data_IF_794071700013
#
_entry.id   IF_794071700013
#
_cell.length_a   1.000
_cell.length_b   1.000
_cell.length_c   1.000
_cell.angle_alpha   90.00
_cell.angle_beta   90.00
_cell.angle_gamma   90.00
#
_symmetry.space_group_name_H-M   'P 1'
#
loop_
_entity.id
_entity.type
_entity.pdbx_description
1 polymer ?
#
# COMPACT_ATOMS: atom_id res chain seq x y z
N UNK A 1 -7.08 -2.71 11.60
CA UNK A 1 -8.58 -2.29 12.37
C UNK A 1 -9.11 -1.45 13.49
N UNK A 2 -9.28 -0.17 13.62
CA UNK A 2 -8.99 0.51 14.46
C UNK A 2 -11.02 1.36 14.80
N UNK A 3 -11.21 1.45 16.07
CA UNK A 3 -12.61 2.40 16.91
C UNK A 3 -11.98 3.39 16.86
N UNK A 4 -12.63 4.60 16.07
CA UNK A 4 -12.30 6.21 16.34
C UNK A 4 -13.19 6.51 16.19
N UNK A 5 -12.93 7.83 16.79
CA UNK A 5 -14.20 8.53 17.14
C UNK A 5 -14.57 9.22 16.35
N UNK A 6 -15.54 9.74 15.59
CA UNK A 6 -16.18 10.40 14.80
C UNK A 6 -15.50 12.18 14.85
N UNK A 7 -15.25 13.05 14.32
CA UNK A 7 -14.99 14.20 14.20
C UNK A 7 -16.17 15.06 14.05
N UNK A 8 -17.02 15.89 14.82
CA UNK A 8 -17.96 17.03 14.46
C UNK A 8 -17.66 17.17 13.14
N UNK A 9 -18.81 17.18 12.42
CA UNK A 9 -18.58 18.08 11.18
C UNK A 9 -18.62 19.62 10.74
N UNK A 10 -17.96 20.23 11.45
CA UNK A 10 -17.49 21.31 11.70
C UNK A 10 -15.86 21.83 11.55
N UNK A 11 -15.14 21.61 10.46
CA UNK A 11 -14.56 22.25 9.93
C UNK A 11 -14.58 22.83 8.68
N UNK A 12 -14.55 23.94 8.41
CA UNK A 12 -14.43 24.96 7.06
C UNK A 12 -13.40 24.80 6.45
N UNK A 13 -13.29 24.99 5.39
CA UNK A 13 -13.07 24.69 4.47
C UNK A 13 -11.28 26.05 4.19
N UNK A 14 -10.26 25.18 4.21
CA UNK A 14 -8.98 26.22 5.10
C UNK A 14 -8.84 26.63 3.59
N UNK A 15 -9.25 28.14 3.75
CA UNK A 15 -8.58 29.11 2.94
C UNK A 15 -7.37 29.75 3.37
N UNK A 16 -6.13 30.27 2.52
CA UNK A 16 -5.04 30.79 2.79
C UNK A 16 -4.05 30.19 3.23
N UNK A 17 -3.03 29.75 1.93
CA UNK A 17 -1.52 30.02 1.80
C UNK A 17 -1.20 31.31 0.49
N UNK A 18 -0.86 32.69 1.31
CA UNK A 18 -0.56 33.72 0.60
C UNK A 18 1.01 33.21 -0.44
N UNK A 19 1.12 33.52 -1.28
CA UNK A 19 2.44 33.88 -2.71
C UNK A 19 3.62 33.46 -1.67
N UNK A 20 4.50 32.57 -2.18
CA UNK A 20 5.96 32.98 -2.72
C UNK A 20 6.55 32.44 -3.94
N UNK A 21 7.16 33.38 -4.34
CA UNK A 21 7.83 34.08 -5.99
C UNK A 21 7.66 32.46 -7.05
N UNK A 22 6.95 31.88 -7.71
CA UNK A 22 6.85 31.20 -8.81
C UNK A 22 7.86 30.90 -9.65
N UNK A 23 8.57 30.05 -9.85
CA UNK A 23 8.92 28.99 -10.69
C UNK A 23 7.94 27.90 -10.86
N UNK A 24 7.17 27.92 -12.65
CA UNK A 24 6.65 27.03 -12.74
C UNK A 24 6.82 25.71 -12.43
N UNK A 25 5.85 24.75 -12.32
CA UNK A 25 6.34 23.36 -11.71
C UNK A 25 6.75 23.02 -12.98
N UNK A 26 7.76 22.11 -12.76
CA UNK A 26 8.55 21.09 -13.78
C UNK A 26 7.48 19.47 -13.77
N UNK A 27 7.32 19.39 -15.37
CA UNK A 27 6.80 17.96 -15.53
C UNK A 27 7.38 17.09 -14.91
N UNK A 28 6.75 16.61 -13.87
CA UNK A 28 7.39 15.20 -12.61
C UNK A 28 6.44 14.21 -13.90
N UNK A 29 7.64 13.18 -14.10
CA UNK A 29 7.60 11.60 -14.69
C UNK A 29 8.10 10.50 -13.84
N UNK A 30 7.19 9.69 -13.48
CA UNK A 30 7.81 8.14 -12.94
C UNK A 30 7.98 7.21 -14.11
N UNK A 31 9.37 6.63 -13.61
CA UNK A 31 9.28 5.77 -14.79
C UNK A 31 8.88 4.55 -13.85
N UNK A 32 7.83 3.65 -14.01
CA UNK A 32 8.32 2.39 -13.62
C UNK A 32 8.69 0.85 -14.91
N UNK A 33 9.00 0.44 -14.02
CA UNK A 33 9.69 -0.69 -15.22
C UNK A 33 10.10 -1.71 -13.78
N UNK A 34 10.24 -2.93 -14.83
CA UNK A 34 11.02 -4.09 -14.18
C UNK A 34 12.44 -3.98 -13.84
N UNK A 35 12.49 -4.65 -13.06
CA UNK A 35 14.57 -4.72 -12.45
C UNK A 35 15.13 -5.20 -13.27
N UNK A 36 15.14 -6.55 -14.46
CA UNK A 36 15.23 -6.72 -15.39
C UNK A 36 15.61 -5.52 -16.44
N UNK A 37 14.76 -4.23 -16.78
CA UNK A 37 14.61 -3.75 -17.79
C UNK A 37 15.55 -2.10 -17.24
N UNK A 38 16.18 -2.30 -16.10
CA UNK A 38 17.33 -1.49 -15.82
C UNK A 38 17.88 -0.57 -17.12
N UNK A 39 19.51 -1.83 -17.70
CA UNK A 39 19.93 -1.17 -18.74
C UNK A 39 18.92 0.04 -19.86
N UNK A 40 17.80 -0.06 -20.25
CA UNK A 40 17.20 0.22 -21.76
C UNK A 40 16.22 1.50 -20.42
N UNK A 41 15.97 1.05 -19.54
CA UNK A 41 15.00 2.43 -18.31
C UNK A 41 16.23 3.93 -17.90
N UNK A 42 17.38 3.17 -17.96
CA UNK A 42 18.71 4.07 -17.56
C UNK A 42 18.65 5.10 -18.62
N UNK A 43 18.86 4.56 -20.00
CA UNK A 43 18.90 5.24 -20.84
C UNK A 43 17.71 5.93 -21.19
N UNK A 44 16.88 6.12 -21.35
CA UNK A 44 15.29 6.68 -21.32
C UNK A 44 15.66 7.81 -20.17
N UNK A 45 15.90 7.18 -18.71
CA UNK A 45 16.16 8.02 -18.01
C UNK A 45 16.89 9.56 -18.36
N UNK A 46 17.98 9.16 -19.00
CA UNK A 46 19.35 9.86 -19.41
C UNK A 46 18.52 10.99 -20.26
N UNK A 47 18.00 10.43 -21.20
CA UNK A 47 17.56 10.77 -21.84
C UNK A 47 16.05 12.36 -21.98
N UNK A 48 15.34 11.69 -20.79
CA UNK A 48 14.70 12.62 -19.79
C UNK A 48 15.35 13.34 -19.31
N UNK A 49 16.10 13.09 -18.89
CA UNK A 49 17.16 14.38 -17.89
C UNK A 49 18.12 15.64 -18.81
N UNK A 50 18.09 15.37 -19.96
CA UNK A 50 18.74 16.11 -20.83
C UNK A 50 17.45 17.09 -21.02
N UNK A 51 16.03 16.67 -20.77
CA UNK A 51 15.05 17.59 -21.28
C UNK A 51 14.90 18.67 -19.24
N UNK A 52 15.66 18.32 -18.73
CA UNK A 52 15.33 18.95 -17.09
C UNK A 52 15.13 20.09 -17.09
N UNK A 53 15.13 21.22 -18.00
CA UNK A 53 14.75 22.54 -18.18
C UNK A 53 13.29 22.67 -18.06
N UNK A 54 12.28 21.77 -18.61
CA UNK A 54 10.86 21.46 -18.31
C UNK A 54 10.13 20.20 -17.64
N UNK A 55 11.37 19.27 -17.59
CA UNK A 55 10.91 18.13 -17.32
C UNK A 55 11.53 17.43 -15.48
N UNK A 56 10.82 16.40 -14.73
CA UNK A 56 11.77 15.90 -13.76
C UNK A 56 11.54 14.56 -14.00
N UNK A 57 12.49 13.37 -14.73
CA UNK A 57 12.76 12.17 -14.62
C UNK A 57 12.42 11.29 -13.04
N UNK A 58 11.71 10.94 -12.43
CA UNK A 58 12.01 10.33 -11.25
C UNK A 58 12.57 8.54 -11.79
N UNK A 59 13.41 8.17 -11.30
CA UNK A 59 13.88 6.61 -11.36
C UNK A 59 14.24 6.12 -9.83
N UNK A 60 13.86 5.08 -9.61
CA UNK A 60 13.94 4.46 -8.08
C UNK A 60 15.47 4.66 -7.54
N UNK A 61 16.47 3.45 -8.79
CA UNK A 61 17.42 3.36 -8.73
C UNK A 61 18.78 4.95 -8.41
N UNK A 62 18.02 5.91 -9.01
CA UNK A 62 18.76 7.21 -8.85
C UNK A 62 18.43 7.84 -7.85
N UNK A 63 17.04 8.36 -7.39
CA UNK A 63 16.76 8.72 -6.45
C UNK A 63 16.50 8.10 -5.26
N UNK A 64 16.33 7.37 -5.20
CA UNK A 64 16.35 5.94 -3.74
C UNK A 64 18.01 5.93 -3.02
N UNK A 65 17.82 6.61 -1.78
CA UNK A 65 19.65 6.47 -1.05
C UNK A 65 19.35 5.35 0.25
N UNK A 66 20.94 4.94 0.18
CA UNK A 66 20.65 3.56 1.59
C UNK A 66 20.23 4.03 3.05
N UNK A 67 19.38 3.32 3.47
CA UNK A 67 18.51 2.85 4.76
C UNK A 67 17.31 4.03 4.91
N UNK A 68 16.78 4.72 3.23
CA UNK A 68 15.48 5.22 3.27
C UNK A 68 14.31 4.16 3.03
N UNK A 69 13.02 4.40 3.63
CA UNK A 69 12.10 3.87 3.27
C UNK A 69 11.35 3.68 1.98
N UNK A 70 12.08 2.78 1.00
CA UNK A 70 12.31 2.58 -0.31
C UNK A 70 10.32 2.44 -0.58
N UNK A 71 9.00 1.56 0.25
CA UNK A 71 8.02 1.72 -0.15
C UNK A 71 7.67 3.64 0.05
N UNK A 72 7.59 3.64 0.80
CA UNK A 72 7.67 5.20 1.11
C UNK A 72 7.74 6.26 0.15
N UNK A 73 8.81 6.18 -0.31
CA UNK A 73 9.71 7.16 -1.79
C UNK A 73 8.95 6.91 -2.96
N UNK A 74 8.25 5.77 -3.04
CA UNK A 74 8.02 5.34 -4.52
C UNK A 74 6.54 5.79 -4.73
N UNK A 75 5.55 5.47 -3.50
CA UNK A 75 4.36 6.31 -2.91
C UNK A 75 4.40 7.62 -2.96
N UNK A 76 5.30 8.17 -2.59
CA UNK A 76 5.29 9.73 -2.44
C UNK A 76 5.79 10.27 -4.39
N UNK A 77 6.72 9.39 -4.50
CA UNK A 77 6.64 10.53 -6.21
C UNK A 77 5.57 9.57 -7.17
N UNK A 78 5.33 8.65 -6.88
CA UNK A 78 3.83 8.11 -7.49
C UNK A 78 2.81 9.22 -7.27
N UNK A 79 2.58 10.11 -6.28
CA UNK A 79 1.69 10.99 -6.02
C UNK A 79 1.59 12.26 -6.45
N UNK A 80 3.33 12.62 -6.48
CA UNK A 80 3.77 13.72 -6.76
C UNK A 80 4.09 13.71 -8.41
N UNK A 81 3.96 12.68 -9.43
CA UNK A 81 4.26 12.55 -10.24
C UNK A 81 2.93 12.64 -11.25
N UNK A 82 2.75 13.63 -12.13
CA UNK A 82 2.40 13.97 -12.95
C UNK A 82 1.76 13.14 -14.20
N UNK A 83 2.74 12.20 -14.76
CA UNK A 83 2.82 11.07 -15.67
C UNK A 83 3.43 10.02 -15.04
N UNK A 84 2.88 8.44 -15.85
CA UNK A 84 3.50 7.48 -14.98
C UNK A 84 3.80 7.01 -16.81
N UNK A 85 5.56 6.51 -16.55
CA UNK A 85 6.06 6.24 -17.71
C UNK A 85 6.25 4.42 -17.69
N UNK A 86 4.88 3.81 -18.01
CA UNK A 86 5.28 2.00 -17.89
C UNK A 86 5.87 1.36 -18.76
N UNK A 87 7.13 0.95 -18.28
CA UNK A 87 7.94 0.27 -19.06
C UNK A 87 7.71 -0.96 -20.01
N UNK A 88 7.49 -1.61 -20.86
CA UNK A 88 7.42 -2.63 -21.06
C UNK A 88 8.09 -3.21 -22.45
N UNK A 89 8.88 -4.36 -21.74
CA UNK A 89 9.50 -5.36 -22.29
C UNK A 89 8.93 -6.91 -22.60
N UNK A 90 9.27 -7.31 -23.91
CA UNK A 90 8.76 -9.00 -23.81
C UNK A 90 9.13 -9.83 -22.78
N UNK A 91 10.43 -9.28 -21.65
CA UNK A 91 10.19 -10.50 -20.64
C UNK A 91 9.03 -9.37 -19.20
N UNK A 92 9.23 -8.34 -19.40
CA UNK A 92 8.23 -7.80 -18.16
C UNK A 92 7.21 -7.95 -18.21
N UNK A 93 6.35 -8.17 -19.67
CA UNK A 93 4.59 -8.65 -19.89
C UNK A 93 4.35 -10.10 -19.66
N UNK A 94 6.11 -10.98 -20.26
CA UNK A 94 5.79 -12.55 -20.36
C UNK A 94 5.84 -12.54 -18.48
N UNK A 95 6.38 -12.22 -17.32
CA UNK A 95 6.68 -12.49 -16.02
C UNK A 95 4.92 -12.41 -15.66
N UNK A 96 4.52 -13.71 -15.18
CA UNK A 96 3.97 -13.86 -14.34
C UNK A 96 4.35 -13.51 -12.76
N UNK A 97 3.48 -12.70 -12.07
CA UNK A 97 4.23 -11.99 -10.69
C UNK A 97 4.84 -11.28 -10.52
N UNK A 98 5.22 -10.23 -9.33
CA UNK A 98 6.08 -9.35 -9.44
C UNK A 98 6.28 -8.34 -10.32
N UNK A 99 6.12 -8.32 -11.47
CA UNK A 99 6.42 -6.98 -12.51
C UNK A 99 5.06 -6.60 -12.80
N UNK A 100 3.77 -7.54 -12.17
CA UNK A 100 2.39 -7.08 -11.91
C UNK A 100 1.98 -6.11 -10.60
N UNK A 101 2.52 -6.20 -10.04
CA UNK A 101 3.01 -6.00 -8.74
C UNK A 101 3.09 -3.88 -9.00
N UNK A 102 3.98 -3.83 -9.44
CA UNK A 102 5.13 -2.53 -9.72
C UNK A 102 3.82 -2.12 -11.19
N UNK A 103 2.95 -3.00 -12.24
CA UNK A 103 2.51 -2.18 -12.91
C UNK A 103 0.59 -1.88 -12.62
N UNK A 104 0.68 -3.01 -11.22
CA UNK A 104 -0.70 -2.71 -10.57
C UNK A 104 -0.48 -1.09 -9.39
N UNK A 105 0.79 -1.28 -9.08
CA UNK A 105 1.11 -0.10 -8.61
C UNK A 105 0.63 1.30 -8.94
N UNK A 106 1.42 1.27 -10.14
CA UNK A 106 1.32 2.15 -11.32
C UNK A 106 -0.52 2.53 -11.52
N UNK A 107 -0.65 1.36 -12.06
CA UNK A 107 -2.48 1.80 -12.34
C UNK A 107 -3.23 1.73 -10.99
N UNK A 108 -2.75 2.17 -9.83
CA UNK A 108 -3.75 1.80 -8.45
C UNK A 108 -3.47 3.55 -8.29
N UNK A 109 -2.34 4.21 -8.34
CA UNK A 109 -1.93 5.38 -8.33
C UNK A 109 -2.75 6.67 -9.00
N UNK A 110 -3.07 5.94 -10.40
CA UNK A 110 -3.42 6.86 -11.60
C UNK A 110 -4.56 6.99 -11.56
N UNK A 111 -5.62 6.11 -10.79
CA UNK A 111 -6.84 5.82 -10.84
C UNK A 111 -7.72 7.67 -9.82
N UNK A 112 -6.48 8.20 -9.08
CA UNK A 112 -6.75 9.19 -8.23
C UNK A 112 -6.12 10.65 -8.49
N UNK A 113 -5.86 10.30 -10.25
CA UNK A 113 -5.86 11.99 -10.78
C UNK A 113 -6.99 12.23 -11.68
N UNK A 114 -7.14 13.52 -11.60
CA UNK A 114 -8.49 14.28 -12.07
C UNK A 114 -8.97 13.23 -13.52
N UNK A 115 -10.40 13.41 -13.14
CA UNK A 115 -11.28 13.00 -14.40
C UNK A 115 -10.64 13.93 -15.87
N UNK A 116 -10.37 13.63 -16.96
CA UNK A 116 -10.10 14.13 -18.05
C UNK A 116 -8.12 14.17 -18.48
N UNK A 117 -7.14 13.80 -17.46
CA UNK A 117 -5.93 13.90 -18.01
C UNK A 117 -5.64 12.24 -17.80
N UNK A 118 -5.29 11.99 -19.46
CA UNK A 118 -4.18 10.40 -18.57
C UNK A 118 -2.81 10.51 -18.14
N UNK A 119 -2.56 10.19 -17.04
CA UNK A 119 -1.64 10.18 -16.66
C UNK A 119 -0.36 8.82 -16.65
N UNK A 120 -1.13 7.93 -16.89
CA UNK A 120 -0.62 6.64 -18.07
C UNK A 120 0.01 6.61 -19.13
N UNK A 121 1.22 6.48 -19.79
CA UNK A 121 1.77 6.46 -20.75
C UNK A 121 2.45 4.96 -20.75
N UNK A 122 1.79 3.68 -21.45
CA UNK A 122 2.58 2.70 -22.20
C UNK A 122 3.35 3.03 -23.12
N UNK A 123 4.76 2.74 -22.34
CA UNK A 123 6.53 2.76 -23.01
C UNK A 123 6.76 1.39 -23.29
N UNK A 124 6.62 1.07 -24.81
CA UNK A 124 7.64 -0.24 -25.39
C UNK A 124 8.79 0.07 -25.29
N UNK A 125 9.99 -0.52 -24.78
CA UNK A 125 10.69 -0.91 -24.46
C UNK A 125 11.89 -1.62 -25.55
N UNK A 126 11.10 -2.53 -26.05
CA UNK A 126 11.11 -3.33 -27.18
C UNK A 126 9.89 -3.72 -27.65
N UNK A 127 9.22 -4.53 -28.92
CA UNK A 127 8.50 -5.50 -29.09
C UNK A 127 7.92 -6.08 -28.41
N UNK A 128 6.75 -6.02 -27.97
CA UNK A 128 6.17 -6.91 -26.79
C UNK A 128 4.19 -6.38 -26.94
N UNK A 129 3.30 -7.00 -26.64
CA UNK A 129 2.01 -7.03 -26.42
C UNK A 129 1.81 -6.40 -25.85
N UNK A 130 0.86 -5.57 -25.96
CA UNK A 130 0.70 -4.20 -24.56
C UNK A 130 -0.63 -5.11 -23.85
N UNK A 131 -0.47 -5.59 -22.14
CA UNK A 131 -1.06 -5.96 -21.63
C UNK A 131 -2.85 -5.56 -21.59
N UNK A 132 -3.74 -6.23 -21.92
CA UNK A 132 -5.24 -5.79 -22.09
C UNK A 132 -5.32 -4.71 -20.84
N UNK A 133 -5.04 -4.57 -19.27
CA UNK A 133 -5.39 -3.54 -19.16
C UNK A 133 -4.92 -2.18 -18.75
N UNK A 134 -3.57 -2.00 -19.69
CA UNK A 134 -3.34 -1.14 -20.45
C UNK A 134 -3.46 -0.40 -21.56
N UNK A 135 -4.56 -1.43 -22.33
CA UNK A 135 -4.77 -1.27 -23.92
C UNK A 135 -5.90 -0.28 -23.79
N UNK A 136 -6.51 0.68 -22.89
CA UNK A 136 -6.81 1.63 -23.21
C UNK A 136 -6.41 3.06 -23.52
N UNK A 137 -5.00 2.93 -23.04
CA UNK A 137 -4.28 4.18 -23.62
C UNK A 137 -3.16 3.79 -24.63
N UNK A 138 -3.03 4.68 -25.11
CA UNK A 138 -2.25 5.09 -26.32
C UNK A 138 -0.77 4.44 -25.95
N UNK A 139 -0.05 3.55 -26.47
CA UNK A 139 1.14 3.05 -26.29
C UNK A 139 2.22 4.28 -26.60
N UNK A 140 3.36 4.41 -26.49
CA UNK A 140 4.68 5.01 -26.94
C UNK A 140 5.77 3.94 -27.41
N UNK A 141 6.84 3.92 -28.15
CA UNK A 141 7.46 3.01 -28.73
C UNK A 141 9.05 3.93 -28.54
N UNK A 142 9.69 3.16 -27.82
CA UNK A 142 10.91 3.29 -27.70
C UNK A 142 12.20 3.25 -28.06
N UNK A 143 11.89 1.76 -28.68
CA UNK A 143 12.88 1.07 -29.63
C UNK A 143 13.34 1.96 -30.69
N UNK A 144 12.57 2.60 -31.85
CA UNK A 144 12.66 3.77 -32.90
C UNK A 144 12.42 5.11 -32.48
N UNK A 145 12.92 5.53 -33.92
CA UNK A 145 13.49 7.01 -33.22
C UNK A 145 12.00 8.10 -33.44
N UNK A 146 11.34 8.08 -34.07
CA UNK A 146 10.00 8.11 -34.50
C UNK A 146 9.44 7.62 -33.00
N UNK A 147 9.50 7.14 -32.51
CA UNK A 147 8.63 6.60 -30.96
C UNK A 147 9.07 7.53 -30.27
N UNK A 148 10.34 8.02 -30.04
CA UNK A 148 11.00 8.67 -29.18
C UNK A 148 10.79 10.19 -29.13
N UNK A 149 10.09 10.47 -30.60
CA UNK A 149 10.04 11.86 -31.14
C UNK A 149 8.20 12.08 -30.61
N UNK A 150 7.60 11.02 -30.40
CA UNK A 150 6.14 10.82 -30.51
C UNK A 150 6.15 10.80 -28.41
N UNK A 151 6.92 10.27 -28.11
CA UNK A 151 7.30 10.26 -26.70
C UNK A 151 7.31 11.56 -25.99
N UNK A 152 8.09 12.35 -26.91
CA UNK A 152 8.88 13.37 -26.25
C UNK A 152 7.45 14.65 -26.50
N UNK A 153 6.95 14.59 -27.78
CA UNK A 153 5.86 15.08 -28.55
C UNK A 153 4.32 14.76 -27.71
N UNK A 154 4.33 13.70 -26.67
CA UNK A 154 3.20 13.68 -25.80
C UNK A 154 3.63 14.24 -24.16
N UNK A 155 4.74 14.44 -24.07
CA UNK A 155 5.33 14.72 -22.63
C UNK A 155 4.66 16.30 -22.43
N UNK A 156 5.49 16.76 -24.13
CA UNK A 156 5.26 18.45 -24.13
C UNK A 156 3.41 18.60 -24.14
N UNK A 157 2.78 17.95 -24.68
CA UNK A 157 1.29 18.17 -24.48
C UNK A 157 0.66 18.11 -23.53
N UNK A 158 1.56 16.80 -22.35
CA UNK A 158 0.91 16.94 -20.61
C UNK A 158 1.78 18.24 -20.43
N UNK A 159 2.65 18.53 -20.17
CA UNK A 159 3.38 19.49 -19.67
C UNK A 159 2.30 21.17 -20.47
N UNK A 160 1.53 20.87 -21.10
CA UNK A 160 0.85 22.23 -21.50
C UNK A 160 -0.18 22.30 -20.66
N UNK A 161 -1.05 21.15 -20.57
CA UNK A 161 -2.33 20.61 -20.10
C UNK A 161 -2.09 20.90 -18.75
N UNK A 162 -1.05 20.47 -17.79
CA UNK A 162 -0.44 20.82 -17.09
C UNK A 162 -0.48 22.20 -16.63
N UNK A 163 -0.32 23.26 -17.54
CA UNK A 163 -0.28 24.49 -17.23
C UNK A 163 1.38 24.90 -16.96
N UNK A 164 2.27 23.86 -17.75
CA UNK A 164 3.69 24.04 -17.69
C UNK A 164 4.54 24.86 -18.47
N UNK A 165 4.94 25.58 -18.08
CA UNK A 165 5.86 26.78 -19.76
C UNK A 165 7.04 26.13 -19.68
N UNK A 166 6.93 25.73 -20.99
CA UNK A 166 8.25 25.04 -21.22
C UNK A 166 8.44 26.20 -22.40
N UNK A 167 10.31 26.59 -22.12
CA UNK A 167 11.22 26.88 -22.76
C UNK A 167 11.24 26.52 -24.29
N UNK A 168 11.71 27.92 -25.29
CA UNK A 168 11.49 27.29 -26.36
C UNK A 168 12.94 26.82 -26.07
N UNK A 169 13.96 25.58 -27.17
CA UNK A 169 15.08 25.38 -26.89
C UNK A 169 15.94 26.33 -27.57
N UNK A 170 17.15 26.86 -26.36
CA UNK A 170 18.32 27.38 -27.49
C UNK A 170 18.64 26.55 -28.08
N UNK A 171 19.13 27.04 -29.64
CA UNK A 171 19.80 26.53 -30.69
C UNK A 171 20.77 25.69 -30.06
N UNK A 172 21.15 24.46 -30.04
CA UNK A 172 22.38 24.02 -29.46
C UNK A 172 23.42 23.47 -30.45
N UNK A 173 24.85 23.96 -29.93
CA UNK A 173 25.89 23.45 -30.75
C UNK A 173 26.04 22.18 -30.01
N UNK A 174 27.19 21.34 -30.73
CA UNK A 174 27.13 19.58 -30.46
C UNK A 174 28.21 19.57 -29.61
N UNK A 175 28.45 18.33 -28.62
CA UNK A 175 28.89 18.22 -27.72
C UNK A 175 29.89 17.08 -28.00
N UNK A 176 31.45 17.02 -26.98
CA UNK A 176 32.73 16.11 -27.28
C UNK A 176 32.64 15.23 -26.79
N UNK A 177 32.86 13.89 -27.52
CA UNK A 177 32.86 12.63 -27.50
C UNK A 177 34.12 11.98 -26.26
N UNK A 178 34.04 10.68 -25.71
CA UNK A 178 34.96 10.19 -24.74
C UNK A 178 34.65 8.60 -24.73
N UNK A 179 35.44 7.60 -24.76
CA UNK A 179 35.14 5.93 -25.48
C UNK A 179 34.99 4.88 -24.51
N UNK A 180 34.88 4.01 -24.98
CA UNK A 180 34.58 2.96 -24.12
C UNK A 180 35.45 1.53 -23.53
N UNK A 181 35.03 1.46 -22.71
CA UNK A 181 35.86 -0.31 -22.38
C UNK A 181 35.01 -1.43 -21.96
N UNK A 182 35.60 -2.95 -22.71
CA UNK A 182 34.70 -4.13 -22.64
C UNK A 182 34.44 -5.00 -21.98
N UNK A 183 33.60 -6.14 -22.32
CA UNK A 183 32.48 -6.91 -21.20
C UNK A 183 32.66 -8.23 -20.82
N UNK A 184 31.83 -8.84 -20.13
CA UNK A 184 31.34 -10.08 -19.86
C UNK A 184 32.20 -11.14 -18.89
N UNK A 185 31.81 -11.90 -18.37
CA UNK A 185 31.30 -13.55 -17.66
C UNK A 185 30.20 -13.54 -16.95
N UNK A 186 29.51 -14.96 -16.83
CA UNK A 186 28.59 -15.31 -15.37
C UNK A 186 28.40 -16.86 -15.82
N UNK A 187 27.50 -18.05 -14.95
CA UNK A 187 27.19 -17.80 -13.97
C UNK A 187 27.82 -19.34 -12.83
N UNK A 188 27.79 -19.75 -12.15
CA UNK A 188 27.05 -20.81 -11.61
C UNK A 188 26.88 -21.46 -9.57
N UNK A 189 26.37 -21.87 -9.21
CA UNK A 189 24.79 -22.33 -9.07
C UNK A 189 24.56 -22.45 -7.33
N UNK A 190 22.99 -22.48 -7.06
CA UNK A 190 22.54 -22.69 -5.53
C UNK A 190 22.99 -24.15 -5.04
N UNK A 191 22.46 -24.02 -3.77
CA UNK A 191 22.54 -25.46 -2.92
C UNK A 191 20.59 -25.81 -2.85
N UNK A 192 20.19 -26.91 -2.26
CA UNK A 192 18.55 -27.09 -2.37
C UNK A 192 18.17 -27.13 -0.87
N UNK A 193 16.70 -27.35 -1.27
CA UNK A 193 15.60 -28.32 -0.36
C UNK A 193 15.51 -28.64 0.65
N UNK A 194 14.58 -28.52 1.48
CA UNK A 194 13.99 -28.38 2.95
C UNK A 194 13.55 -29.97 2.76
N UNK A 195 13.18 -30.26 3.78
CA UNK A 195 12.52 -31.95 4.62
C UNK A 195 11.22 -31.75 5.04
N UNK A 196 10.31 -32.99 4.07
CA UNK A 196 9.23 -33.00 4.53
C UNK A 196 8.90 -33.74 6.13
N UNK A 197 7.44 -32.74 6.36
CA UNK A 197 7.20 -33.03 8.05
C UNK A 197 6.50 -34.65 8.29
N UNK A 198 6.88 -34.76 9.50
CA UNK A 198 6.35 -35.71 9.46
C UNK A 198 4.74 -35.83 10.31
N UNK A 199 3.37 -36.76 10.53
CA UNK A 199 2.14 -36.92 10.79
C UNK A 199 2.21 -36.18 11.90
N UNK A 200 1.25 -35.32 12.13
CA UNK A 200 0.61 -34.57 13.37
C UNK A 200 -0.08 -36.15 13.88
N UNK A 201 0.36 -35.99 15.72
CA UNK A 201 -0.51 -36.71 16.41
C UNK A 201 -2.69 -36.46 16.37
N UNK A 202 -3.30 -37.62 17.04
CA UNK A 202 -4.59 -37.23 17.22
C UNK A 202 -4.92 -36.07 18.45
N UNK A 203 -5.93 -35.45 18.17
CA UNK A 203 -6.17 -34.16 19.41
C UNK A 203 -6.56 -34.56 20.75
N UNK A 204 -5.83 -34.20 21.64
CA UNK A 204 -6.40 -34.07 22.81
C UNK A 204 -7.12 -33.13 23.44
N UNK A 205 -8.05 -33.64 24.44
CA UNK A 205 -8.79 -31.78 24.62
C UNK A 205 -8.29 -30.85 25.35
N UNK A 206 -6.98 -31.25 25.89
CA UNK A 206 -5.74 -30.24 26.04
C UNK A 206 -4.80 -29.46 25.14
N UNK A 207 -5.01 -29.39 23.48
CA UNK A 207 -4.02 -29.36 23.07
C UNK A 207 -4.49 -27.88 22.59
N UNK A 208 -5.56 -27.06 22.30
CA UNK A 208 -5.93 -25.99 22.24
C UNK A 208 -5.63 -24.59 23.15
N UNK A 209 -5.79 -25.20 24.76
CA UNK A 209 -5.09 -24.64 25.87
C UNK A 209 -3.86 -24.44 25.87
N UNK A 210 -2.87 -25.67 25.73
CA UNK A 210 -1.22 -25.14 25.67
C UNK A 210 -0.90 -24.75 24.27
N UNK A 211 -1.57 -25.09 23.11
CA UNK A 211 -1.24 -24.19 22.07
C UNK A 211 -0.77 -22.63 22.64
N UNK A 212 -2.10 -22.57 22.65
CA UNK A 212 -2.77 -20.80 23.78
C UNK A 212 -1.82 -20.35 24.64
N UNK A 213 -1.02 -21.43 25.39
CA UNK A 213 -0.25 -20.71 26.61
C UNK A 213 1.20 -20.71 25.62
N UNK A 214 1.73 -21.74 24.91
CA UNK A 214 3.02 -21.55 24.00
C UNK A 214 3.22 -20.34 23.50
N UNK A 215 1.75 -20.01 22.59
CA UNK A 215 2.02 -18.63 21.69
C UNK A 215 1.97 -17.25 22.44
N UNK A 216 1.89 -17.48 24.15
CA UNK A 216 1.79 -16.54 24.85
C UNK A 216 3.18 -15.80 25.48
N UNK A 217 4.07 -17.51 24.99
CA UNK A 217 5.92 -17.22 25.52
C UNK A 217 6.31 -16.91 24.61
N UNK A 218 7.02 -15.80 25.18
CA UNK A 218 8.30 -14.88 23.93
C UNK A 218 9.13 -15.55 23.16
N UNK A 219 9.62 -16.31 23.87
CA UNK A 219 11.15 -17.54 23.64
C UNK A 219 10.30 -17.79 22.29
N UNK A 220 8.91 -18.41 22.04
CA UNK A 220 8.30 -19.25 20.82
C UNK A 220 8.80 -18.42 19.79
N UNK A 221 9.60 -19.18 18.66
CA UNK A 221 10.08 -19.08 17.72
C UNK A 221 8.55 -18.56 16.30
N UNK A 222 9.20 -17.94 15.74
CA UNK A 222 8.12 -17.65 14.61
C UNK A 222 7.88 -18.36 13.54
N UNK A 223 8.73 -19.61 13.04
CA UNK A 223 7.95 -20.91 12.73
C UNK A 223 7.02 -21.38 13.66
N UNK A 224 7.00 -21.84 15.41
CA UNK A 224 6.68 -22.47 16.02
C UNK A 224 5.14 -21.84 15.81
N UNK A 225 5.08 -20.45 16.17
CA UNK A 225 4.12 -19.72 16.46
C UNK A 225 3.18 -19.46 14.89
N UNK A 226 3.73 -20.19 13.78
CA UNK A 226 2.92 -20.14 12.43
C UNK A 226 2.58 -21.39 12.65
N UNK A 227 2.91 -22.76 13.27
CA UNK A 227 2.82 -24.03 13.24
C UNK A 227 1.77 -24.10 14.10
N UNK A 228 1.69 -23.08 15.90
CA UNK A 228 0.56 -23.12 16.42
C UNK A 228 -0.59 -22.51 15.37
N UNK A 229 -0.33 -21.60 15.10
CA UNK A 229 -1.27 -21.23 13.99
C UNK A 229 -2.30 -22.09 13.42
N UNK A 230 -1.51 -22.71 12.07
CA UNK A 230 -2.04 -24.26 11.35
C UNK A 230 -3.02 -24.76 12.37
N UNK A 231 -2.24 -25.38 13.50
CA UNK A 231 -2.70 -25.92 14.36
C UNK A 231 -4.36 -25.84 15.29
N UNK A 232 -4.19 -24.54 15.43
CA UNK A 232 -5.34 -23.82 16.02
C UNK A 232 -6.59 -23.47 15.05
N UNK A 233 -5.97 -23.27 13.66
CA UNK A 233 -7.47 -23.38 12.65
C UNK A 233 -7.80 -24.64 12.51
N UNK A 234 -7.17 -25.46 12.66
CA UNK A 234 -7.57 -26.77 12.14
C UNK A 234 -8.58 -27.23 13.83
N UNK A 235 -8.05 -27.44 15.18
CA UNK A 235 -9.05 -27.32 16.28
C UNK A 235 -9.63 -26.32 17.11
N UNK A 236 -9.81 -25.50 16.67
CA UNK A 236 -10.46 -24.20 17.33
C UNK A 236 -10.01 -23.59 17.66
N UNK A 237 -9.90 -21.81 17.70
CA UNK A 237 -8.55 -21.01 18.19
C UNK A 237 -9.98 -20.07 18.89
N UNK A 238 -9.82 -20.39 20.72
CA UNK A 238 -10.23 -19.98 21.36
C UNK A 238 -10.01 -18.02 21.50
N UNK A 239 -8.75 -17.72 21.06
CA UNK A 239 -8.25 -16.31 21.65
C UNK A 239 -9.73 -15.06 21.44
N UNK A 240 -9.59 -14.21 22.40
CA UNK A 240 -10.65 -13.30 22.14
C UNK A 240 -10.01 -12.26 21.11
N UNK A 241 -11.00 -11.70 19.77
CA UNK A 241 -10.55 -11.07 19.02
C UNK A 241 -10.32 -12.01 17.66
N UNK A 242 -10.36 -13.40 17.92
CA UNK A 242 -10.40 -14.33 16.31
C UNK A 242 -11.36 -14.87 16.42
N UNK A 243 -12.09 -14.98 14.75
CA UNK A 243 -12.69 -15.46 13.89
C UNK A 243 -14.10 -14.53 14.52
N UNK A 244 -15.23 -15.48 14.99
CA UNK A 244 -16.94 -14.89 14.92
C UNK A 244 -16.85 -14.84 16.53
N UNK A 245 -18.49 -14.07 16.87
CA UNK A 245 -18.71 -14.29 17.78
C UNK A 245 -20.10 -15.21 17.84
N UNK A 246 -20.60 -15.73 18.98
CA UNK A 246 -21.83 -16.49 18.81
C UNK A 246 -22.93 -16.04 17.97
N UNK A 247 -23.57 -14.67 17.48
CA UNK A 247 -23.95 -14.18 17.21
C UNK A 247 -23.91 -14.05 15.22
N UNK A 248 -22.45 -14.47 15.32
CA UNK A 248 -22.12 -14.39 13.74
C UNK A 248 -21.22 -12.99 13.35
N UNK A 249 -21.43 -11.98 14.47
CA UNK A 249 -20.48 -11.20 14.27
C UNK A 249 -19.12 -10.91 14.31
N UNK A 250 -18.02 -10.06 14.05
CA UNK A 250 -16.32 -10.42 13.98
C UNK A 250 -16.25 -10.20 15.43
N UNK A 251 -15.47 -11.25 16.20
CA UNK A 251 -14.83 -11.20 17.55
C UNK A 251 -13.64 -10.10 17.03
N UNK A 252 -13.73 -8.85 17.55
CA UNK A 252 -12.73 -8.43 17.67
C UNK A 252 -12.05 -7.69 19.51
N UNK A 253 -10.98 -7.82 19.68
CA UNK A 253 -10.37 -7.68 21.03
C UNK A 253 -9.62 -6.27 20.78
N UNK A 254 -10.22 -4.86 20.96
CA UNK A 254 -10.00 -3.70 21.32
C UNK A 254 -9.01 -3.24 22.45
N UNK A 255 -7.43 -2.71 21.90
CA UNK A 255 -7.10 -2.33 23.11
C UNK A 255 -6.50 -0.59 22.85
N UNK A 256 -7.12 -0.16 23.63
CA UNK A 256 -6.78 1.54 24.12
C UNK A 256 -5.62 2.03 23.63
N UNK A 257 -5.81 2.85 23.10
CA UNK A 257 -4.40 3.74 22.32
C UNK A 257 -4.74 5.19 23.03
N UNK A 258 -3.83 5.17 24.22
CA UNK A 258 -3.57 6.42 25.18
C UNK A 258 -2.35 7.26 25.90
N UNK A 259 -2.21 8.05 26.08
CA UNK A 259 -3.01 9.44 25.65
C UNK A 259 -3.03 9.45 24.34
N UNK A 260 -3.67 10.46 23.93
CA UNK A 260 -3.72 11.47 22.67
C UNK A 260 -2.63 12.52 22.73
N UNK A 261 -2.27 13.13 21.72
CA UNK A 261 -1.50 13.97 21.80
C UNK A 261 -0.95 14.87 20.13
N UNK A 262 0.18 15.56 19.90
CA UNK A 262 0.08 16.08 18.58
C UNK A 262 1.52 15.58 18.00
N UNK A 263 2.14 14.94 17.01
CA UNK A 263 2.51 14.61 16.09
C UNK A 263 2.98 15.10 14.88
N UNK A 264 4.23 15.08 14.78
CA UNK A 264 4.94 16.23 13.51
C UNK A 264 5.48 14.21 12.46
N UNK A 265 4.54 14.76 11.38
CA UNK A 265 5.04 14.33 10.07
C UNK A 265 5.42 14.91 8.92
N UNK A 266 6.36 14.96 8.39
CA UNK A 266 7.25 15.58 7.24
C UNK A 266 6.67 17.42 7.36
N UNK A 267 6.62 17.68 8.88
CA UNK A 267 6.53 19.36 9.19
C UNK A 267 5.52 19.73 8.74
N UNK A 268 4.37 18.78 8.86
CA UNK A 268 2.93 18.60 9.24
C UNK A 268 2.39 18.56 10.53
N UNK A 269 1.68 19.40 11.45
CA UNK A 269 1.38 18.61 12.65
C UNK A 269 0.06 18.20 12.84
N UNK A 270 0.00 16.59 13.28
CA UNK A 270 -1.26 16.12 13.22
C UNK A 270 -1.69 15.83 15.01
N UNK A 271 -3.25 16.12 15.03
CA UNK A 271 -3.91 15.88 16.32
C UNK A 271 -4.59 14.54 16.40
N UNK A 272 -3.87 13.90 17.43
CA UNK A 272 -4.09 12.46 17.56
C UNK A 272 -5.08 12.17 18.71
N UNK A 273 -6.04 12.20 18.65
CA UNK A 273 -7.26 11.79 19.71
C UNK A 273 -6.98 10.18 20.55
N UNK A 274 -7.44 10.38 21.58
CA UNK A 274 -6.97 8.72 22.02
C UNK A 274 -8.37 7.75 21.33
N UNK A 275 -8.02 6.97 20.85
CA UNK A 275 -8.56 5.71 19.75
C UNK A 275 -8.54 4.34 20.34
N UNK A 276 -9.34 3.24 20.10
CA UNK A 276 -9.49 1.84 20.20
C UNK A 276 -8.23 1.15 18.83
N UNK A 277 -7.28 0.27 18.63
CA UNK A 277 -6.73 -0.54 17.71
C UNK A 277 -6.80 -2.13 18.12
N UNK A 278 -7.85 -3.07 17.16
CA UNK A 278 -7.89 -4.09 17.00
C UNK A 278 -6.13 -5.55 17.40
N UNK A 279 -6.43 -5.62 18.53
CA UNK A 279 -4.84 -6.55 18.98
C UNK A 279 -4.08 -7.09 17.67
N UNK A 280 -5.23 -8.10 16.85
CA UNK A 280 -5.14 -8.90 15.44
C UNK A 280 -5.57 -8.53 14.24
N UNK A 281 -4.93 -9.04 13.30
CA UNK A 281 -5.02 -8.75 12.34
C UNK A 281 -6.75 -9.08 11.67
N UNK A 282 -7.34 -8.76 10.85
CA UNK A 282 -8.34 -9.12 10.71
C UNK A 282 -8.34 -10.50 9.32
N UNK A 283 -9.25 -11.56 10.59
CA UNK A 283 -9.01 -12.91 10.02
C UNK A 283 -9.65 -13.30 8.74
N UNK A 284 -9.43 -14.21 8.19
CA UNK A 284 -10.47 -14.87 7.10
C UNK A 284 -11.89 -15.15 7.44
N UNK A 285 -11.81 -15.60 8.54
CA UNK A 285 -13.53 -16.11 9.29
C UNK A 285 -14.29 -14.48 9.46
N UNK A 286 -13.90 -13.80 9.98
CA UNK A 286 -14.26 -12.05 10.14
C UNK A 286 -14.18 -11.69 9.16
N UNK A 287 -13.61 -11.56 7.53
CA UNK A 287 -13.88 -11.16 6.44
C UNK A 287 -14.95 -11.91 5.67
N UNK A 288 -14.46 -13.13 5.54
CA UNK A 288 -15.50 -14.24 5.06
C UNK A 288 -17.14 -13.79 5.49
N UNK A 289 -16.96 -13.64 6.92
CA UNK A 289 -19.19 -13.30 7.49
C UNK A 289 -19.64 -12.04 6.48
N UNK A 290 -18.49 -10.74 6.33
CA UNK A 290 -18.91 -9.89 5.30
C UNK A 290 -19.45 -10.21 4.10
N UNK A 291 -18.53 -11.34 3.75
CA UNK A 291 -18.80 -11.75 1.97
C UNK A 291 -20.03 -12.06 1.85
N UNK A 292 -20.27 -13.27 3.30
CA UNK A 292 -21.59 -14.27 3.37
C UNK A 292 -23.15 -13.35 3.62
N UNK A 293 -22.92 -12.32 4.47
CA UNK A 293 -24.21 -12.07 5.00
C UNK A 293 -24.75 -11.04 4.17
N UNK A 294 -26.07 -11.08 4.02
CA UNK A 294 -26.97 -10.83 3.23
C UNK A 294 -27.43 -9.41 3.00
N UNK A 295 -26.86 -8.27 3.72
CA UNK A 295 -26.46 -7.13 3.96
C UNK A 295 -25.20 -6.68 3.73
N UNK A 296 -24.32 -8.00 3.47
CA UNK A 296 -22.95 -7.88 3.58
C UNK A 296 -21.94 -7.21 2.50
N UNK A 297 -20.97 -7.82 1.81
CA UNK A 297 -20.44 -7.56 0.37
C UNK A 297 -21.17 -6.82 -0.68
N UNK A 298 -22.14 -7.34 -0.84
CA UNK A 298 -22.93 -6.78 -2.29
C UNK A 298 -24.06 -6.12 -1.88
N UNK A 299 -24.14 -5.42 -0.72
CA UNK A 299 -24.42 -4.09 -0.25
C UNK A 299 -24.06 -2.93 -0.61
N UNK A 300 -24.79 -2.23 -1.92
CA UNK A 300 -24.19 -1.08 -2.32
C UNK A 300 -23.58 0.34 -1.03
N UNK A 301 -24.42 0.36 -0.40
CA UNK A 301 -24.13 1.30 0.66
C UNK A 301 -22.68 1.31 1.12
N UNK A 302 -22.16 0.23 1.42
CA UNK A 302 -20.74 0.32 1.96
C UNK A 302 -20.06 0.66 1.06
N UNK A 303 -20.55 0.37 -0.59
CA UNK A 303 -19.30 1.68 -1.85
C UNK A 303 -20.01 2.73 -1.90
N UNK A 304 -20.39 3.14 -1.19
CA UNK A 304 -20.75 4.84 -1.77
C UNK A 304 -19.29 5.58 -1.45
N UNK A 305 -19.72 6.77 -3.06
CA UNK A 305 -18.71 7.19 -2.57
C UNK A 305 -17.20 6.77 -3.13
N UNK A 306 -17.55 5.76 -3.77
CA UNK A 306 -16.08 4.91 -4.51
C UNK A 306 -16.24 4.82 -6.07
N UNK A 307 -15.15 4.94 -6.78
CA UNK A 307 -15.85 4.69 -8.41
C UNK A 307 -15.93 3.43 -8.56
N UNK A 308 -17.17 2.96 -10.06
CA UNK A 308 -17.44 2.31 -10.20
C UNK A 308 -17.19 1.00 -10.36
N UNK A 309 -15.55 0.86 -10.77
CA UNK A 309 -14.95 -0.21 -11.14
C UNK A 309 -14.40 -0.85 -9.56
N UNK A 310 -15.00 0.14 -8.23
CA UNK A 310 -14.42 -0.25 -6.87
C UNK A 310 -16.11 -0.91 -6.09
N UNK A 311 -17.26 -1.15 -6.71
CA UNK A 311 -18.29 -1.19 -6.61
C UNK A 311 -19.30 -2.08 -6.83
N UNK A 312 -19.01 -3.62 -5.87
CA UNK A 312 -17.86 -3.92 -5.21
C UNK A 312 -16.89 -4.85 -6.45
N UNK A 313 -16.13 -4.87 -6.09
CA UNK A 313 -14.40 -5.68 -6.84
C UNK A 313 -15.28 -7.39 -6.93
N UNK A 314 -14.19 -8.01 -8.00
CA UNK A 314 -14.01 -9.60 -7.62
C UNK A 314 -13.40 -10.11 -6.31
N UNK A 315 -13.45 -10.53 -5.37
CA UNK A 315 -12.44 -11.16 -4.32
C UNK A 315 -11.77 -11.92 -4.89
N UNK A 316 -10.17 -11.86 -4.58
CA UNK A 316 -9.00 -12.57 -5.10
C UNK A 316 -9.06 -13.84 -4.47
N UNK A 317 -8.71 -14.79 -4.49
CA UNK A 317 -8.20 -15.99 -3.44
C UNK A 317 -7.45 -15.43 -2.49
N UNK A 318 -7.92 -16.21 -1.39
CA UNK A 318 -6.23 -16.20 0.06
C UNK A 318 -5.71 -17.51 -0.42
N UNK A 319 -4.42 -16.87 -0.23
CA UNK A 319 -3.45 -17.86 0.15
C UNK A 319 -3.43 -18.85 0.69
N UNK A 320 -3.30 -18.79 1.85
CA UNK A 320 -3.63 -19.25 3.45
C UNK A 320 -4.85 -19.86 3.69
N UNK A 321 -5.34 -20.90 3.46
CA UNK A 321 -7.01 -21.43 3.79
C UNK A 321 -7.55 -21.85 5.05
N UNK A 322 -6.64 -20.80 6.36
CA UNK A 322 -6.95 -20.89 7.73
C UNK A 322 -8.06 -20.28 7.83
N UNK A 323 -8.77 -19.89 8.85
CA UNK A 323 -9.61 -19.42 9.11
C UNK A 323 -9.34 -18.19 10.14
N UNK A 324 -8.07 -18.71 11.12
CA UNK A 324 -8.06 -17.60 12.18
C UNK A 324 -6.39 -17.30 11.50
N UNK A 325 -6.12 -17.18 9.82
CA UNK A 325 -5.11 -16.55 9.17
C UNK A 325 -5.74 -15.56 8.75
N UNK A 326 -4.47 -14.32 9.09
CA UNK A 326 -4.89 -12.85 8.43
C UNK A 326 -5.81 -12.71 6.77
N UNK A 327 -6.52 -12.25 6.40
CA UNK A 327 -7.33 -12.05 5.19
C UNK A 327 -6.44 -11.10 4.20
N UNK A 328 -5.47 -11.92 3.24
CA UNK A 328 -4.72 -11.25 2.24
C UNK A 328 -5.95 -11.07 1.04
N UNK A 329 -5.07 -10.62 -0.16
CA UNK A 329 -4.79 -9.70 -1.38
C UNK A 329 -6.21 -9.25 -1.20
N UNK A 330 -6.21 -8.08 -0.39
CA UNK A 330 -7.30 -7.27 -0.10
C UNK A 330 -6.97 -5.37 -0.79
N UNK A 331 -8.33 -5.28 -1.66
CA UNK A 331 -7.68 -3.79 -1.97
C UNK A 331 -8.53 -2.67 -0.26
N UNK A 332 -7.74 -1.37 -0.80
CA UNK A 332 -8.02 -0.43 -0.02
C UNK A 332 -9.78 -0.39 0.43
N UNK A 333 -10.19 -0.40 -0.74
CA UNK A 333 -12.21 -0.18 -0.74
C UNK A 333 -12.82 -1.09 -0.72
N UNK A 334 -11.89 -2.69 -0.44
CA UNK A 334 -12.48 -3.63 0.48
C UNK A 334 -12.86 -3.62 2.00
N UNK A 335 -11.78 -3.25 2.12
CA UNK A 335 -11.20 -2.63 3.90
C UNK A 335 -12.23 -1.51 3.80
N UNK A 336 -12.27 -0.68 3.54
CA UNK A 336 -12.95 0.66 3.89
C UNK A 336 -14.92 -0.19 4.04
N UNK A 337 -14.94 -0.21 2.84
CA UNK A 337 -16.29 -1.63 2.96
C UNK A 337 -16.83 -2.06 3.97
N UNK A 338 -15.96 -3.21 4.69
CA UNK A 338 -16.04 -4.29 5.85
C UNK A 338 -15.86 -2.77 6.95
N UNK A 339 -15.07 -2.07 6.61
CA UNK A 339 -15.01 -1.07 8.41
C UNK A 339 -16.29 -0.09 8.63
N UNK A 340 -17.40 -0.30 7.13
CA UNK A 340 -19.04 0.66 7.47
C UNK A 340 -19.85 -0.50 7.41
N UNK A 341 -19.59 -1.50 7.17
CA UNK A 341 -20.60 -3.41 7.27
C UNK A 341 -20.19 -3.07 9.29
N UNK A 342 -18.87 -3.32 9.13
CA UNK A 342 -18.74 -3.87 10.97
C UNK A 342 -19.05 -2.44 11.94
N UNK A 343 -18.97 -1.13 11.45
CA UNK A 343 -19.68 -0.39 12.19
C UNK A 343 -21.10 -0.48 12.38
N UNK A 344 -21.82 -0.76 10.84
CA UNK A 344 -23.10 -1.17 11.40
C UNK A 344 -23.69 -2.01 12.40
N UNK A 345 -22.95 -3.62 12.16
CA UNK A 345 -23.07 -4.50 12.49
C UNK A 345 -22.91 -4.28 14.51
N UNK A 346 -22.04 -3.30 14.51
CA UNK A 346 -21.74 -3.27 16.14
C UNK A 346 -22.33 -1.43 16.61
N UNK A 347 -23.88 -1.19 15.56
CA UNK A 347 -24.08 -0.27 16.10
C UNK A 347 -24.35 0.04 17.82
N UNK A 348 -24.32 0.82 18.23
CA UNK A 348 -25.12 0.48 20.11
C UNK A 348 -24.18 0.45 20.95
N UNK A 349 -23.07 -0.39 20.18
CA UNK A 349 -22.28 -1.07 21.25
C UNK A 349 -21.12 0.28 21.82
N UNK A 350 -20.87 -0.21 23.43
CA UNK A 350 -20.25 1.06 24.15
C UNK A 350 -19.07 0.30 24.65
N UNK A 351 -18.18 1.09 24.48
CA UNK A 351 -16.86 1.16 25.07
C UNK A 351 -16.06 2.18 25.42
N UNK A 352 -15.69 2.22 26.69
CA UNK A 352 -14.91 2.64 27.94
C UNK A 352 -14.30 3.78 26.69
N UNK A 353 -14.22 5.38 27.59
CA UNK A 353 -13.24 5.99 26.69
C UNK A 353 -11.58 5.77 26.80
N UNK A 354 -11.04 5.60 25.53
CA UNK A 354 -9.55 5.19 25.86
C UNK A 354 -8.68 6.25 26.77
N UNK A 355 -9.10 7.04 27.04
CA UNK A 355 -8.30 7.99 28.17
C UNK A 355 -8.38 7.81 29.43
N UNK A 356 -9.61 6.60 29.55
CA UNK A 356 -10.16 6.50 31.24
C UNK A 356 -10.51 7.19 31.82
N UNK A 357 -10.93 8.64 31.27
CA UNK A 357 -12.39 9.37 31.47
C UNK A 357 -13.04 10.45 30.84
N UNK A 358 -14.25 10.94 30.68
CA UNK A 358 -15.57 11.40 29.76
C UNK A 358 -16.28 9.95 29.08
N UNK A 359 -16.98 10.73 28.34
CA UNK A 359 -18.26 9.57 27.92
C UNK A 359 -17.99 8.52 26.88
N UNK A 360 -18.38 7.66 27.30
CA UNK A 360 -18.14 6.45 26.40
C UNK A 360 -18.14 6.44 24.49
N UNK A 361 -17.35 5.66 24.08
CA UNK A 361 -17.76 5.54 22.81
C UNK A 361 -19.06 4.74 22.32
N UNK A 362 -19.70 5.42 21.41
CA UNK A 362 -20.97 4.69 20.93
C UNK A 362 -20.70 4.52 19.62
N UNK A 363 -20.83 2.79 19.09
CA UNK A 363 -20.24 2.90 17.76
C UNK A 363 -21.89 3.27 16.67
N UNK A 364 -21.34 4.01 15.58
CA UNK A 364 -22.21 4.42 14.86
C UNK A 364 -23.19 5.98 15.22
N UNK A 365 -22.57 6.35 16.52
CA UNK A 365 -23.26 7.33 17.05
C UNK A 365 -21.95 8.63 16.97
N UNK A 366 -20.99 8.15 17.91
CA UNK A 366 -19.91 8.93 18.47
C UNK A 366 -18.16 8.48 17.76
N UNK A 367 -18.46 7.00 17.21
CA UNK A 367 -17.82 6.84 16.86
C UNK A 367 -17.76 5.31 15.64
N UNK A 368 -16.82 5.08 14.76
CA UNK A 368 -16.76 4.13 13.72
C UNK A 368 -15.29 3.29 13.58
N UNK A 369 -15.79 2.45 13.40
CA UNK A 369 -14.65 1.08 12.96
C UNK A 369 -14.54 1.37 11.53
N UNK A 370 -13.26 1.73 11.19
CA UNK A 370 -12.14 2.07 10.00
C UNK A 370 -11.12 1.53 10.18
N UNK A 371 -9.85 1.50 9.05
CA UNK A 371 -8.91 2.00 8.64
C UNK A 371 -7.99 3.40 9.67
N UNK A 372 -6.96 2.77 10.79
CA UNK A 372 -6.33 4.07 11.33
C UNK A 372 -5.67 5.35 10.12
N UNK A 373 -5.82 6.34 9.94
CA UNK A 373 -4.85 6.93 9.22
C UNK A 373 -3.41 6.98 9.87
N UNK A 374 -2.38 7.67 8.70
CA UNK A 374 -1.36 7.41 8.82
C UNK A 374 -0.37 8.13 10.21
N UNK A 375 -0.97 9.30 10.91
CA UNK A 375 -0.09 9.57 12.22
C UNK A 375 -1.25 8.60 12.88
N UNK A 376 -2.61 8.38 13.24
CA UNK A 376 -2.72 7.11 14.55
C UNK A 376 -2.04 6.18 14.17
N UNK A 377 -1.67 5.50 12.94
CA UNK A 377 -0.80 4.16 12.71
C UNK A 377 0.48 4.54 13.17
N UNK A 378 1.20 5.80 13.39
CA UNK A 378 2.60 6.23 13.49
C UNK A 378 2.33 6.12 15.59
N UNK A 379 1.51 6.94 15.67
CA UNK A 379 1.33 7.12 17.39
C UNK A 379 0.81 6.15 18.14
N UNK A 380 0.53 4.92 17.32
CA UNK A 380 0.58 3.61 17.99
C UNK A 380 2.14 3.13 18.17
N UNK A 381 2.65 3.13 16.47
CA UNK A 381 3.54 2.02 16.30
C UNK A 381 4.95 2.98 17.46
N UNK A 382 4.74 3.96 17.70
CA UNK A 382 5.92 4.88 18.82
C UNK A 382 5.48 5.23 19.63
N UNK A 383 4.14 4.30 20.52
CA UNK A 383 3.56 4.45 22.06
C UNK A 383 3.94 5.15 22.34
N UNK A 384 3.27 6.24 21.66
CA UNK A 384 2.25 7.88 21.64
C UNK A 384 3.25 8.77 21.95
N UNK A 385 3.53 9.34 23.51
CA UNK A 385 3.93 9.99 23.73
C UNK A 385 5.58 10.11 24.18
N UNK A 386 6.01 8.31 23.59
CA UNK A 386 7.02 8.28 24.35
C UNK A 386 8.00 7.89 23.00
N UNK A 387 7.45 8.31 21.67
CA UNK A 387 7.85 8.20 20.46
C UNK A 387 9.24 7.44 20.32
N UNK A 388 9.15 6.25 20.84
CA UNK A 388 9.83 4.94 20.51
C UNK A 388 9.92 4.48 19.03
N UNK A 389 11.73 4.68 18.72
CA UNK A 389 12.09 4.29 17.50
C UNK A 389 11.58 2.54 17.11
N UNK A 390 11.57 1.73 18.17
CA UNK A 390 10.81 0.79 17.36
C UNK A 390 9.50 0.29 18.76
N UNK A 391 8.72 -0.23 18.14
CA UNK A 391 7.20 0.00 19.30
C UNK A 391 7.66 -1.48 20.48
N UNK A 392 8.67 -2.27 20.34
CA UNK A 392 8.97 -2.91 20.67
C UNK A 392 9.99 -2.34 22.44
N UNK A 393 10.33 -1.19 22.11
CA UNK A 393 11.66 -0.51 22.87
C UNK A 393 12.70 -0.47 21.48
N UNK A 394 14.10 -1.23 22.40
CA UNK A 394 15.50 -1.05 21.51
C UNK A 394 15.17 -2.44 20.44
N UNK A 395 15.87 -2.28 19.92
CA UNK A 395 15.72 -3.19 18.14
C UNK A 395 16.53 -4.87 18.93
N UNK A 396 15.90 -5.69 18.71
CA UNK A 396 16.37 -7.20 19.60
C UNK A 396 16.77 -8.08 18.06
N UNK A 397 17.16 -8.51 17.98
CA UNK A 397 17.09 -10.36 16.59
C UNK A 397 16.19 -10.78 17.09
N UNK A 398 15.39 -10.90 15.66
CA UNK A 398 14.56 -12.68 15.61
C UNK A 398 12.91 -11.50 16.24
N UNK A 399 12.86 -10.43 17.01
CA UNK A 399 11.73 -9.58 17.07
C UNK A 399 11.15 -9.06 15.90
N UNK A 400 10.03 -8.87 15.74
CA UNK A 400 9.28 -8.14 14.83
C UNK A 400 9.12 -6.30 15.09
N UNK A 401 10.54 -6.47 15.64
CA UNK A 401 11.14 -4.62 16.27
C UNK A 401 11.45 -3.81 15.53
N UNK A 402 11.20 -4.21 13.66
CA UNK A 402 12.15 -3.35 12.76
C UNK A 402 11.31 -1.96 12.07
#
# INVERSE_FOLDING_TARGET
MGIIKLQSPTDKPYAGAQTMPNVPPKLKVFLCHSSGDKPIVRELYQRLKAESHWLEPWLDEEELYPGQPWQYAIEKALEESHIILVCLTPESVAKIGYVQAEIETALYYAKYMPEGLSNIIPLKLAECEIPRRLSKWQAARFYDERGREMLLKGLRLHAKNFGIVIPEPPVATPPVEKPPVPPVAVPQPAPPVAKAAEPKPAPSENDAERLLDEIGDLTTTHQRRMEIGDRLSEIGDTRRGVGLRPDGIPDIEWLAVAPGGKLEIEKQNFEVQPFYIAQYQITFAQYEAFVKAADGYNNREWWQGFPREYQPQTLSEQRQKGLNMPRDNMSWYQTVAFGRWLTQCMQGWQLPNPGGSGSPLIIGENAEVRLPTEWEWQWAAQGGSQQRKYPWGAWQKGYANT
#
